data_IF_716303804652
#
_entry.id   IF_716303804652
#
_cell.length_a   1.000
_cell.length_b   1.000
_cell.length_c   1.000
_cell.angle_alpha   90.00
_cell.angle_beta   90.00
_cell.angle_gamma   90.00
#
_symmetry.space_group_name_H-M   'P 1'
#
loop_
_entity.id
_entity.type
_entity.pdbx_description
1 polymer ?
#
# COMPACT_ATOMS: atom_id res chain seq x y z
N UNK A 1 31.02 -59.24 18.98
CA UNK A 1 31.41 -58.15 18.33
C UNK A 1 30.50 -57.56 17.59
N UNK A 2 30.13 -56.54 17.55
CA UNK A 2 29.05 -56.12 16.94
C UNK A 2 29.68 -54.80 16.62
N UNK A 3 30.25 -54.11 15.27
CA UNK A 3 30.32 -53.28 15.03
C UNK A 3 28.67 -52.13 14.08
N UNK A 4 29.01 -51.06 15.10
CA UNK A 4 28.21 -49.99 14.67
C UNK A 4 29.08 -49.13 14.02
N UNK A 5 27.67 -48.92 12.75
CA UNK A 5 28.51 -47.93 11.62
C UNK A 5 27.74 -47.10 12.00
N UNK A 6 28.33 -45.80 12.53
CA UNK A 6 27.47 -44.19 12.57
C UNK A 6 27.78 -43.46 11.27
N UNK A 7 26.48 -43.55 10.57
CA UNK A 7 26.60 -42.40 9.57
C UNK A 7 26.77 -41.07 9.40
N UNK A 8 27.35 -40.40 9.69
CA UNK A 8 27.70 -38.78 10.01
C UNK A 8 27.10 -38.38 8.33
N UNK A 9 25.94 -37.85 8.34
CA UNK A 9 25.47 -37.19 6.96
C UNK A 9 25.12 -36.16 7.58
N UNK A 10 26.77 -35.16 6.96
CA UNK A 10 26.76 -33.69 6.58
C UNK A 10 26.16 -33.26 5.48
N UNK A 11 25.36 -32.57 6.22
CA UNK A 11 24.60 -31.88 4.88
C UNK A 11 24.97 -30.45 5.34
N UNK A 12 25.85 -30.05 4.03
CA UNK A 12 26.47 -29.16 3.68
C UNK A 12 25.53 -27.98 2.65
N UNK A 13 24.60 -27.39 3.51
CA UNK A 13 23.85 -26.51 2.79
C UNK A 13 24.66 -25.78 2.24
N UNK A 14 24.86 -25.26 0.74
CA UNK A 14 25.30 -24.49 0.14
C UNK A 14 24.23 -23.16 0.10
N UNK A 15 24.27 -22.54 0.98
CA UNK A 15 22.91 -21.25 0.97
C UNK A 15 23.69 -20.35 0.18
N UNK A 16 23.24 -20.43 -1.18
CA UNK A 16 23.40 -19.40 -2.33
C UNK A 16 23.29 -18.31 -1.45
N UNK A 17 24.79 -17.95 -1.79
CA UNK A 17 25.18 -16.37 -1.29
C UNK A 17 24.50 -15.31 -2.49
N UNK A 18 23.09 -14.84 -1.77
CA UNK A 18 22.18 -14.46 -2.42
C UNK A 18 23.03 -13.04 -2.05
N UNK A 19 23.23 -12.65 -3.57
CA UNK A 19 24.40 -11.17 -3.43
C UNK A 19 23.62 -10.20 -2.80
N UNK A 20 24.31 -9.74 -1.71
CA UNK A 20 23.74 -8.40 -0.91
C UNK A 20 23.81 -7.35 -1.93
N UNK A 21 22.29 -6.70 -1.28
CA UNK A 21 22.33 -5.09 -2.07
C UNK A 21 23.36 -4.74 -2.61
N UNK A 22 23.48 -3.76 -3.67
CA UNK A 22 24.86 -2.59 -3.41
C UNK A 22 24.62 -1.40 -3.17
N UNK A 23 22.64 -1.18 -2.75
CA UNK A 23 22.08 -0.01 -2.48
C UNK A 23 21.17 -0.13 -1.38
N UNK A 24 20.43 0.99 -0.88
CA UNK A 24 19.59 0.88 -0.13
C UNK A 24 18.36 1.20 -1.28
N UNK A 25 17.96 1.69 -2.38
CA UNK A 25 17.55 1.59 -3.58
C UNK A 25 17.03 0.12 -4.20
N UNK A 26 18.46 -0.76 -4.56
CA UNK A 26 18.37 -2.03 -4.47
C UNK A 26 17.17 -3.11 -3.77
N UNK A 27 17.58 -2.73 -2.32
CA UNK A 27 17.16 -3.16 -1.04
C UNK A 27 15.46 -3.19 -1.38
N UNK A 28 14.97 -1.76 -1.13
CA UNK A 28 13.46 -1.32 -1.06
C UNK A 28 13.27 -2.23 -2.67
N UNK A 29 13.52 -2.33 -3.88
CA UNK A 29 13.06 -2.83 -4.93
C UNK A 29 13.41 -4.30 -4.81
N UNK A 30 13.87 -4.83 -4.20
CA UNK A 30 13.70 -6.26 -3.76
C UNK A 30 12.83 -6.82 -3.02
N UNK A 31 13.16 -5.76 -1.66
CA UNK A 31 11.63 -6.00 -0.93
C UNK A 31 9.89 -5.85 -1.22
N UNK A 32 9.91 -4.96 -2.45
CA UNK A 32 8.65 -4.90 -3.61
C UNK A 32 8.33 -5.77 -4.31
N UNK A 33 9.55 -6.29 -4.99
CA UNK A 33 8.78 -7.29 -5.66
C UNK A 33 9.16 -8.67 -5.00
N UNK A 34 9.49 -8.84 -3.63
CA UNK A 34 9.49 -10.40 -2.30
C UNK A 34 7.49 -9.87 -2.03
N UNK A 35 6.82 -8.69 -2.02
CA UNK A 35 6.12 -8.54 -1.01
C UNK A 35 4.74 -8.55 -2.26
N UNK A 36 4.94 -8.31 -3.78
CA UNK A 36 4.31 -8.35 -4.85
C UNK A 36 4.17 -10.03 -4.86
N UNK A 37 5.16 -10.36 -5.15
CA UNK A 37 5.45 -12.32 -5.45
C UNK A 37 4.38 -12.93 -4.39
N UNK A 38 4.77 -12.57 -3.07
CA UNK A 38 3.92 -13.37 -1.65
C UNK A 38 2.45 -13.12 -1.59
N UNK A 39 2.08 -11.89 -1.88
CA UNK A 39 0.55 -11.13 -2.11
C UNK A 39 0.06 -11.64 -3.59
N UNK A 40 0.78 -12.27 -4.21
CA UNK A 40 0.11 -12.56 -5.31
C UNK A 40 -0.66 -14.20 -5.59
N UNK A 41 0.65 -14.92 -4.71
CA UNK A 41 0.86 -16.74 -4.30
C UNK A 41 -0.20 -16.89 -3.58
N UNK A 42 -0.24 -16.24 -2.23
CA UNK A 42 -0.77 -16.45 -1.01
C UNK A 42 -1.92 -15.55 -0.57
N UNK A 43 -1.77 -14.17 -0.90
CA UNK A 43 -1.90 -13.15 -0.08
C UNK A 43 -1.56 -12.33 1.17
N UNK A 44 -0.39 -13.33 1.18
CA UNK A 44 0.90 -13.00 2.39
C UNK A 44 -0.09 -13.08 3.75
N UNK A 45 0.61 -13.46 5.08
CA UNK A 45 0.17 -13.98 6.11
C UNK A 45 1.31 -12.76 7.29
N UNK A 46 0.85 -12.30 8.34
CA UNK A 46 1.74 -11.55 9.00
C UNK A 46 2.80 -12.22 9.28
N UNK A 47 3.41 -13.80 9.11
CA UNK A 47 4.39 -14.14 9.54
C UNK A 47 5.19 -14.17 8.08
N UNK A 48 4.46 -14.13 7.69
CA UNK A 48 5.50 -14.32 5.86
C UNK A 48 6.10 -12.92 5.82
N UNK A 49 5.25 -11.56 6.28
CA UNK A 49 5.82 -10.20 5.57
C UNK A 49 6.50 -9.96 6.50
N UNK A 50 6.72 -10.99 8.36
CA UNK A 50 7.87 -10.11 8.98
C UNK A 50 9.18 -10.96 8.70
N UNK A 51 8.86 -12.24 8.21
CA UNK A 51 9.91 -12.64 7.48
C UNK A 51 10.65 -11.82 6.71
N UNK A 52 10.40 -10.85 5.56
CA UNK A 52 10.33 -10.52 4.55
C UNK A 52 11.39 -9.03 5.41
N UNK A 53 10.58 -8.44 6.19
CA UNK A 53 11.10 -6.93 6.84
C UNK A 53 12.37 -7.58 7.29
N UNK A 54 12.39 -9.01 8.56
CA UNK A 54 13.88 -9.11 9.24
C UNK A 54 14.29 -9.57 8.56
N UNK A 55 14.42 -10.13 7.27
CA UNK A 55 15.51 -10.29 6.40
C UNK A 55 16.04 -8.81 5.68
N UNK A 56 15.04 -7.94 5.31
CA UNK A 56 15.55 -6.39 4.97
C UNK A 56 16.46 -5.82 6.17
N UNK A 57 15.99 -5.60 7.11
CA UNK A 57 16.70 -4.91 8.01
C UNK A 57 17.89 -5.67 8.35
N UNK A 58 17.76 -6.91 8.21
CA UNK A 58 19.55 -7.61 8.70
C UNK A 58 20.43 -7.24 7.45
N UNK A 59 19.91 -7.38 6.30
CA UNK A 59 20.68 -6.68 5.04
C UNK A 59 20.61 -5.08 4.87
N UNK A 60 20.18 -4.59 5.63
CA UNK A 60 20.53 -2.84 5.66
C UNK A 60 21.73 -2.66 6.89
N UNK A 61 21.54 -3.42 7.55
CA UNK A 61 22.26 -3.28 8.57
C UNK A 61 23.50 -3.36 8.43
N UNK A 62 23.57 -4.67 7.45
CA UNK A 62 25.05 -4.94 7.21
C UNK A 62 25.60 -4.18 6.64
N UNK A 63 24.66 -3.70 5.12
CA UNK A 63 25.78 -2.31 4.38
C UNK A 63 25.85 -0.94 5.20
N UNK A 64 25.04 -0.67 6.15
CA UNK A 64 25.78 -0.14 7.33
C UNK A 64 26.61 -0.39 7.80
N UNK A 65 27.04 -1.50 8.68
CA UNK A 65 28.47 -1.71 8.34
C UNK A 65 29.84 -2.20 7.69
N UNK A 66 29.20 -2.04 6.39
CA UNK A 66 30.43 -2.43 5.50
C UNK A 66 30.83 -1.56 4.49
N UNK A 67 29.79 -0.86 4.36
CA UNK A 67 29.85 0.60 3.29
C UNK A 67 28.69 1.99 4.09
N UNK A 68 29.22 2.73 5.03
CA UNK A 68 28.35 3.52 5.55
C UNK A 68 28.74 4.92 4.81
N UNK A 69 29.84 5.18 3.92
CA UNK A 69 29.81 6.10 2.84
C UNK A 69 29.22 5.94 1.58
N UNK A 70 28.73 4.85 1.16
CA UNK A 70 27.83 4.61 0.30
C UNK A 70 26.40 4.67 0.85
N UNK A 71 26.05 4.35 1.94
CA UNK A 71 24.42 4.45 2.64
C UNK A 71 24.57 6.13 2.67
N UNK A 72 25.53 6.81 3.13
CA UNK A 72 25.74 8.44 3.25
C UNK A 72 25.20 9.25 1.93
N UNK A 73 26.16 8.58 0.64
CA UNK A 73 26.08 9.23 -0.79
C UNK A 73 24.62 8.94 -1.23
N UNK A 74 23.88 7.71 -0.50
CA UNK A 74 22.34 7.69 -1.36
C UNK A 74 21.45 8.27 -0.06
N UNK A 75 21.45 8.69 1.16
CA UNK A 75 21.38 9.92 1.71
C UNK A 75 19.78 10.01 1.91
N UNK A 76 19.29 11.34 1.20
CA UNK A 76 17.86 11.71 0.85
C UNK A 76 17.18 10.88 -0.01
N UNK A 77 17.57 10.85 -1.15
CA UNK A 77 17.05 9.42 -1.93
C UNK A 77 16.77 8.02 -1.10
N UNK A 78 17.81 7.60 -0.31
CA UNK A 78 17.05 6.39 0.21
C UNK A 78 15.99 6.51 1.43
N UNK A 79 16.16 7.83 2.15
CA UNK A 79 14.74 8.15 3.07
C UNK A 79 13.70 8.16 2.36
N UNK A 80 13.66 9.02 1.06
CA UNK A 80 12.33 9.05 0.25
C UNK A 80 11.88 7.57 -0.20
N UNK A 81 12.86 6.98 -0.62
CA UNK A 81 12.40 5.58 -1.44
C UNK A 81 11.73 4.25 -0.18
N UNK A 82 12.09 4.68 1.39
CA UNK A 82 11.55 3.75 2.31
C UNK A 82 10.40 4.45 2.48
N UNK A 83 10.18 5.76 2.59
CA UNK A 83 9.38 6.35 2.96
C UNK A 83 8.04 6.40 1.75
N UNK A 84 8.48 6.62 1.06
CA UNK A 84 7.42 6.34 -0.14
C UNK A 84 7.00 4.71 -0.26
N UNK A 85 7.70 3.60 0.00
CA UNK A 85 6.94 2.71 -0.22
C UNK A 85 6.65 2.01 1.17
N UNK A 86 6.61 2.79 2.39
CA UNK A 86 5.94 2.28 3.31
C UNK A 86 6.80 1.06 4.10
N UNK A 87 7.80 1.60 4.04
CA UNK A 87 8.81 0.23 5.01
C UNK A 87 9.34 0.93 6.24
N UNK A 88 8.34 1.19 7.37
CA UNK A 88 8.73 2.05 8.77
C UNK A 88 9.66 1.05 8.69
N UNK A 89 10.20 -0.13 8.68
CA UNK A 89 10.92 -1.14 10.22
C UNK A 89 12.68 -0.76 9.22
N UNK A 90 12.72 -0.29 8.11
CA UNK A 90 13.96 0.39 7.62
C UNK A 90 13.99 1.92 8.20
N UNK A 91 13.57 2.53 8.64
CA UNK A 91 13.50 4.03 8.64
C UNK A 91 13.80 4.50 10.22
N UNK A 92 13.82 3.41 11.28
CA UNK A 92 14.80 3.40 12.18
C UNK A 92 16.50 3.62 12.06
N UNK A 93 17.19 2.33 11.61
CA UNK A 93 18.36 1.92 11.66
C UNK A 93 18.70 3.27 10.51
N UNK A 94 18.28 3.49 9.36
CA UNK A 94 18.36 4.78 8.84
C UNK A 94 19.04 5.89 9.52
N UNK A 95 17.85 6.52 10.08
CA UNK A 95 17.77 7.35 10.99
C UNK A 95 18.70 7.91 12.40
N UNK A 96 19.44 5.95 12.29
CA UNK A 96 20.38 6.44 13.21
C UNK A 96 21.51 7.03 13.23
N UNK A 97 22.09 6.98 11.71
CA UNK A 97 22.58 7.77 10.72
C UNK A 97 22.89 9.30 10.86
N UNK A 98 23.84 10.09 11.40
CA UNK A 98 23.70 11.53 11.60
C UNK A 98 23.90 12.62 10.86
N UNK A 99 24.73 11.51 9.59
CA UNK A 99 24.68 11.97 8.13
C UNK A 99 23.24 11.76 6.81
N UNK A 100 22.56 11.13 7.74
CA UNK A 100 21.07 10.81 7.03
C UNK A 100 20.57 11.73 7.23
N UNK A 101 20.42 12.05 8.69
CA UNK A 101 19.59 12.47 9.32
C UNK A 101 20.04 14.30 8.93
N UNK A 102 21.31 14.64 8.53
CA UNK A 102 21.55 15.69 7.90
C UNK A 102 20.81 16.09 6.46
N UNK A 103 20.02 15.37 5.84
CA UNK A 103 19.47 15.41 4.47
C UNK A 103 18.06 15.34 4.97
N UNK A 104 17.70 15.21 5.75
CA UNK A 104 16.19 14.75 5.80
C UNK A 104 15.18 15.63 5.26
N UNK A 105 15.24 17.15 5.15
CA UNK A 105 15.10 17.89 4.69
C UNK A 105 15.36 18.08 2.75
N UNK A 106 16.31 17.30 2.57
CA UNK A 106 16.35 17.57 1.33
C UNK A 106 15.32 17.18 0.13
N UNK A 107 15.23 17.63 -1.25
CA UNK A 107 14.29 17.37 -2.32
C UNK A 107 14.37 16.56 -3.38
N UNK A 108 13.53 15.79 -3.69
CA UNK A 108 13.59 15.14 -5.06
C UNK A 108 13.38 16.22 -6.13
N UNK A 109 13.30 15.43 -7.25
CA UNK A 109 12.54 15.84 -8.53
C UNK A 109 11.63 16.75 -8.31
N UNK A 110 10.72 16.31 -8.29
CA UNK A 110 9.30 16.46 -7.92
C UNK A 110 9.40 17.89 -6.61
N UNK A 111 10.27 18.15 -5.73
CA UNK A 111 10.17 19.38 -5.09
C UNK A 111 9.51 18.25 -3.56
N UNK A 112 9.96 16.97 -3.55
CA UNK A 112 9.36 16.01 -2.58
C UNK A 112 10.18 15.70 -0.96
N UNK A 113 10.09 16.06 0.02
CA UNK A 113 10.84 15.41 1.18
C UNK A 113 10.36 13.77 1.34
N UNK A 114 11.31 12.96 2.07
CA UNK A 114 10.41 11.56 2.46
C UNK A 114 9.68 11.82 3.09
N UNK A 115 9.23 13.11 4.45
CA UNK A 115 7.96 13.18 5.13
C UNK A 115 6.76 13.36 4.11
N UNK A 116 7.01 14.20 3.19
CA UNK A 116 5.64 14.77 1.82
C UNK A 116 5.73 13.30 1.21
N UNK A 117 6.32 12.32 1.03
CA UNK A 117 6.03 11.21 0.55
C UNK A 117 5.32 10.09 1.43
N UNK A 118 5.83 10.25 2.56
CA UNK A 118 5.04 9.75 3.94
C UNK A 118 3.72 10.11 3.73
N UNK A 119 3.51 11.47 3.60
CA UNK A 119 2.20 12.05 4.02
C UNK A 119 1.23 11.54 2.59
N UNK A 120 1.62 11.47 1.56
CA UNK A 120 0.92 10.99 0.28
C UNK A 120 0.37 9.72 0.51
N UNK A 121 0.97 8.93 0.99
CA UNK A 121 1.15 7.66 1.41
C UNK A 121 0.57 6.55 -0.20
N UNK A 122 1.37 6.97 -1.58
CA UNK A 122 0.61 6.51 -2.20
C UNK A 122 -0.28 4.94 -2.54
N UNK A 123 0.73 4.17 -1.87
CA UNK A 123 1.13 2.83 -1.90
C UNK A 123 -0.55 2.26 -0.91
N UNK A 124 -1.49 3.11 -0.05
CA UNK A 124 -2.68 3.28 0.43
C UNK A 124 -3.50 4.29 0.05
N UNK A 125 -2.91 5.16 -0.73
CA UNK A 125 -4.25 6.30 -1.12
C UNK A 125 -4.36 6.49 -2.57
N UNK A 126 -3.86 5.73 -3.27
CA UNK A 126 -3.53 5.82 -4.97
C UNK A 126 -4.79 5.81 -5.56
N UNK A 127 -5.78 5.01 -5.11
CA UNK A 127 -7.48 5.05 -5.27
C UNK A 127 -8.13 6.59 -4.90
N UNK A 128 -7.62 7.26 -4.01
CA UNK A 128 -8.20 8.30 -3.67
C UNK A 128 -8.03 9.27 -5.02
N UNK A 129 -6.92 9.53 -5.92
CA UNK A 129 -6.21 10.01 -6.79
C UNK A 129 -6.91 9.67 -8.08
N UNK A 130 -7.58 8.43 -8.11
CA UNK A 130 -8.22 7.75 -9.30
C UNK A 130 -9.34 7.16 -8.98
N UNK A 131 -10.33 8.20 -8.53
CA UNK A 131 -11.67 7.25 -8.23
C UNK A 131 -12.46 6.94 -9.43
N UNK A 132 -12.22 7.33 -10.55
CA UNK A 132 -12.58 6.56 -11.50
C UNK A 132 -11.58 5.94 -12.47
N UNK A 133 -11.48 4.97 -12.86
CA UNK A 133 -10.39 4.01 -13.72
C UNK A 133 -10.85 3.58 -14.80
N UNK A 134 -10.72 3.95 -16.01
CA UNK A 134 -10.38 3.83 -17.45
C UNK A 134 -10.31 2.43 -17.31
N UNK A 135 -8.59 2.37 -16.85
CA UNK A 135 -8.30 1.07 -17.26
C UNK A 135 -7.94 0.27 -15.52
N UNK A 136 -8.81 -0.93 -15.26
CA UNK A 136 -8.69 -1.76 -13.78
C UNK A 136 -7.70 -2.07 -13.87
N UNK A 137 -6.79 -2.68 -14.77
CA UNK A 137 -5.35 -2.66 -14.84
C UNK A 137 -4.46 -2.27 -13.96
N UNK A 138 -4.39 -1.11 -14.49
CA UNK A 138 -3.43 -0.19 -14.25
C UNK A 138 -3.35 -0.31 -12.18
N UNK A 139 -4.12 -0.77 -11.46
CA UNK A 139 -4.18 -0.56 -9.84
C UNK A 139 -4.09 -2.12 -9.38
N UNK A 140 -3.20 -2.93 -11.15
CA UNK A 140 -3.36 -4.56 -10.38
C UNK A 140 -2.19 -4.53 -9.37
N UNK A 141 -0.67 -3.91 -9.97
CA UNK A 141 0.23 -3.86 -8.61
C UNK A 141 0.17 -3.29 -7.71
N UNK A 142 -0.91 -2.54 -7.35
CA UNK A 142 -1.58 -1.91 -5.76
C UNK A 142 -2.67 -2.50 -5.39
N UNK A 143 -3.54 -3.07 -5.97
CA UNK A 143 -4.40 -4.00 -5.46
C UNK A 143 -3.48 -5.32 -4.74
N UNK A 144 -2.82 -5.94 -5.29
CA UNK A 144 -2.33 -7.16 -5.01
C UNK A 144 -1.57 -7.16 -3.90
N UNK A 145 -0.83 -6.07 -3.36
CA UNK A 145 -0.16 -5.46 -2.50
C UNK A 145 -0.62 -5.00 -1.41
N UNK A 146 -1.99 -4.57 -1.28
CA UNK A 146 -3.01 -3.68 -0.34
C UNK A 146 -2.88 -4.59 0.88
N UNK A 147 -3.03 -6.14 0.96
CA UNK A 147 -2.84 -6.42 2.15
C UNK A 147 -1.81 -6.49 3.12
N UNK A 148 -0.50 -6.53 2.46
CA UNK A 148 0.86 -5.57 3.38
C UNK A 148 0.29 -4.64 3.73
N UNK A 149 0.08 -3.14 2.87
CA UNK A 149 -0.30 -1.92 3.99
C UNK A 149 -1.39 -1.73 4.99
N UNK A 150 -2.44 -2.79 3.81
CA UNK A 150 -3.52 -2.50 5.37
C UNK A 150 -3.16 -3.59 7.15
N UNK A 151 -2.16 -4.63 6.45
CA UNK A 151 -1.88 -5.54 8.00
C UNK A 151 -0.67 -4.66 8.65
N UNK A 152 0.31 -3.89 8.06
CA UNK A 152 1.68 -2.92 8.17
C UNK A 152 0.54 -1.44 8.89
N UNK A 153 -0.12 -0.66 8.35
CA UNK A 153 -0.62 0.76 8.15
C UNK A 153 1.10 1.34 8.52
N UNK A 154 1.94 1.43 7.59
CA UNK A 154 3.30 1.90 8.07
C UNK A 154 3.23 3.32 7.71
N UNK A 155 2.55 4.18 7.24
CA UNK A 155 2.80 5.52 6.94
C UNK A 155 3.16 6.62 8.60
N UNK A 156 1.47 6.56 9.45
CA UNK A 156 1.75 7.08 10.56
C UNK A 156 3.04 6.73 11.19
N UNK A 157 3.75 5.66 11.13
CA UNK A 157 5.17 5.31 12.30
C UNK A 157 6.01 6.14 11.20
N UNK A 158 6.09 5.93 10.17
CA UNK A 158 7.11 6.91 9.20
C UNK A 158 6.84 8.58 9.50
N UNK A 159 5.84 9.04 9.35
CA UNK A 159 5.47 10.22 9.77
C UNK A 159 6.01 10.22 11.45
N UNK A 160 5.63 9.74 12.35
CA UNK A 160 5.81 10.13 13.37
C UNK A 160 7.86 10.15 13.46
N UNK A 161 8.59 9.12 12.74
CA UNK A 161 9.57 9.09 13.10
C UNK A 161 10.34 9.73 12.68
N UNK A 162 10.04 10.43 11.70
CA UNK A 162 10.69 11.55 10.25
C UNK A 162 10.65 13.02 10.90
N UNK A 163 9.87 12.99 11.83
CA UNK A 163 8.85 14.08 12.63
C UNK A 163 9.78 14.38 13.63
N UNK A 164 9.93 13.50 14.30
CA UNK A 164 10.90 13.02 15.28
C UNK A 164 12.10 13.25 15.21
N UNK A 165 13.14 12.87 14.22
CA UNK A 165 14.19 13.19 13.52
C UNK A 165 14.07 14.81 13.21
N UNK A 166 13.28 15.81 13.29
CA UNK A 166 13.28 16.80 13.32
C UNK A 166 13.11 17.56 11.73
N UNK A 167 12.53 16.47 10.62
CA UNK A 167 12.09 16.64 9.41
C UNK A 167 11.10 18.03 9.85
N UNK A 168 11.19 18.86 8.52
CA UNK A 168 9.83 20.28 8.47
C UNK A 168 8.27 19.85 8.51
N UNK A 169 7.64 20.11 9.43
CA UNK A 169 6.05 19.48 9.59
C UNK A 169 5.19 20.37 8.76
N UNK A 170 5.85 21.39 7.56
CA UNK A 170 5.07 21.73 6.60
C UNK A 170 4.66 20.89 5.58
N UNK A 171 2.96 20.80 5.35
CA UNK A 171 2.72 19.95 4.46
C UNK A 171 2.59 20.66 3.14
N UNK A 172 2.41 21.70 2.36
CA UNK A 172 1.95 22.46 1.57
C UNK A 172 2.52 21.61 0.17
N UNK A 173 3.71 21.15 0.22
CA UNK A 173 4.61 20.60 -0.67
C UNK A 173 3.68 19.09 -1.28
N UNK A 174 3.75 18.44 -0.61
CA UNK A 174 3.23 17.25 -0.43
C UNK A 174 1.07 17.59 -1.19
N UNK A 175 0.83 18.64 0.07
CA UNK A 175 -0.77 18.98 -0.30
C UNK A 175 -0.83 18.92 -2.43
N UNK A 176 -0.12 20.71 -2.02
CA UNK A 176 -0.05 21.01 -3.71
C UNK A 176 0.53 19.83 -5.22
N UNK A 177 1.53 18.84 -4.52
CA UNK A 177 1.89 17.37 -5.58
C UNK A 177 0.42 17.16 -5.72
N UNK A 178 0.09 17.00 -4.58
CA UNK A 178 -1.49 15.49 -4.39
C UNK A 178 -2.82 16.31 -5.71
N UNK A 179 -2.62 17.84 -5.37
CA UNK A 179 -3.79 18.74 -6.10
C UNK A 179 -3.25 18.67 -7.60
N UNK A 180 -1.97 18.52 -7.98
CA UNK A 180 -1.62 19.14 -9.71
C UNK A 180 -1.63 18.01 -10.08
N UNK A 181 -1.39 16.93 -9.36
CA UNK A 181 -1.25 15.18 -9.85
C UNK A 181 -2.80 14.52 -10.26
N UNK A 182 -3.24 14.88 -9.20
CA UNK A 182 -4.92 13.93 -8.95
C UNK A 182 -5.79 15.42 -9.48
N UNK A 183 -6.32 15.23 -10.90
CA UNK A 183 -7.20 16.26 -11.45
C UNK A 183 -8.74 15.60 -11.57
N UNK A 184 -8.39 14.10 -11.81
CA UNK A 184 -9.56 13.26 -11.79
C UNK A 184 -10.48 13.17 -10.78
N UNK A 185 -9.93 13.49 -9.56
CA UNK A 185 -10.71 14.03 -7.92
C UNK A 185 -12.52 14.17 -8.69
N UNK A 186 -13.31 14.08 -7.49
CA UNK A 186 -14.22 15.04 -7.31
C UNK A 186 -14.27 16.17 -6.99
N UNK A 187 -14.47 17.17 -7.26
CA UNK A 187 -14.40 18.82 -6.63
C UNK A 187 -14.52 18.99 -5.15
N UNK A 188 -15.34 18.11 -4.73
CA UNK A 188 -15.58 17.71 -2.99
C UNK A 188 -14.44 16.67 -2.57
N UNK A 189 -13.77 16.17 -3.07
CA UNK A 189 -12.30 15.66 -2.65
C UNK A 189 -11.35 16.32 -2.66
N UNK A 190 -11.09 17.45 -3.53
CA UNK A 190 -10.50 18.35 -4.35
C UNK A 190 -10.04 20.07 -2.76
N UNK A 191 -11.73 20.03 -2.49
CA UNK A 191 -11.50 20.27 -1.48
C UNK A 191 -11.27 20.23 0.26
N UNK A 192 -11.74 19.17 0.20
CA UNK A 192 -10.63 17.97 1.28
C UNK A 192 -9.48 17.96 1.64
N UNK A 193 -9.10 17.98 0.35
CA UNK A 193 -7.36 17.62 0.47
C UNK A 193 -6.61 19.55 0.98
N UNK A 194 -7.50 20.47 0.04
CA UNK A 194 -6.77 21.60 -0.04
C UNK A 194 -6.80 22.28 1.22
N UNK A 195 -8.00 21.51 1.91
CA UNK A 195 -8.45 22.17 4.00
C UNK A 195 -7.65 21.40 4.66
N UNK A 196 -7.29 19.99 4.13
CA UNK A 196 -6.97 19.06 5.08
C UNK A 196 -5.81 19.48 6.32
N UNK A 197 -5.69 19.66 8.02
CA UNK A 197 -5.09 19.62 8.55
C UNK A 197 -4.02 18.16 8.66
N UNK A 198 -4.37 17.02 8.55
CA UNK A 198 -4.13 15.65 8.45
C UNK A 198 -4.44 15.22 6.76
N UNK A 199 -3.00 15.78 6.11
CA UNK A 199 -3.24 14.85 4.77
C UNK A 199 -3.17 13.36 4.27
N UNK A 200 -2.49 12.97 5.00
CA UNK A 200 -2.65 11.08 5.18
C UNK A 200 -3.62 10.45 5.65
N UNK A 201 -4.67 11.06 6.62
CA UNK A 201 -5.96 10.63 7.31
C UNK A 201 -6.91 10.94 5.92
N UNK A 202 -6.54 12.63 6.01
CA UNK A 202 -7.66 12.76 5.01
C UNK A 202 -7.62 11.62 3.61
N UNK A 203 -6.76 11.77 2.69
CA UNK A 203 -6.51 10.67 1.58
C UNK A 203 -6.91 9.47 1.78
N UNK A 204 -6.78 8.90 3.17
CA UNK A 204 -6.76 6.92 3.67
C UNK A 204 -8.52 7.49 3.80
N UNK A 205 -9.05 8.24 4.41
CA UNK A 205 -10.64 8.72 4.65
C UNK A 205 -10.99 8.43 2.80
N UNK A 206 -10.90 9.33 1.97
CA UNK A 206 -10.75 9.51 0.19
C UNK A 206 -11.01 8.13 -0.18
N UNK A 207 -10.01 7.59 0.52
CA UNK A 207 -9.89 6.16 -0.42
C UNK A 207 -10.83 5.19 -0.47
N UNK A 208 -11.06 4.97 1.05
CA UNK A 208 -12.15 4.03 1.19
C UNK A 208 -13.34 5.04 1.41
N UNK A 209 -13.85 6.26 0.69
CA UNK A 209 -14.59 6.89 0.36
C UNK A 209 -14.87 5.87 -0.93
N UNK A 210 -13.90 6.21 -2.02
CA UNK A 210 -14.16 5.94 -3.27
C UNK A 210 -14.06 4.11 -3.21
N UNK A 211 -13.72 3.40 -2.61
CA UNK A 211 -14.07 1.97 -2.79
C UNK A 211 -15.42 1.73 -2.08
N UNK A 212 -16.08 2.19 -1.37
CA UNK A 212 -17.11 2.34 -1.04
C UNK A 212 -18.15 2.52 -2.75
N UNK A 213 -18.08 3.93 -3.18
CA UNK A 213 -18.60 4.35 -4.09
C UNK A 213 -18.53 3.52 -5.37
N UNK A 214 -17.66 2.53 -5.54
CA UNK A 214 -17.32 1.45 -6.90
C UNK A 214 -17.98 0.50 -6.03
N UNK A 215 -17.61 -0.28 -5.12
CA UNK A 215 -18.63 -0.90 -4.55
C UNK A 215 -20.12 -0.75 -4.73
N UNK A 216 -20.70 0.25 -4.43
CA UNK A 216 -22.10 0.16 -4.51
C UNK A 216 -22.54 0.25 -6.23
N UNK A 217 -21.74 0.93 -6.66
CA UNK A 217 -22.07 1.12 -8.32
C UNK A 217 -21.99 -0.17 -9.15
N UNK A 218 -21.10 -1.06 -8.56
CA UNK A 218 -21.07 -2.70 -8.81
C UNK A 218 -22.39 -3.37 -8.67
N UNK A 219 -23.12 -2.98 -7.32
CA UNK A 219 -23.91 -3.40 -6.60
C UNK A 219 -25.11 -3.04 -7.22
N UNK A 220 -25.38 -1.88 -7.68
CA UNK A 220 -26.43 -1.25 -8.50
C UNK A 220 -26.57 -1.78 -9.81
N UNK A 221 -25.51 -1.72 -10.84
CA UNK A 221 -25.16 -2.57 -12.09
C UNK A 221 -25.54 -3.89 -12.18
N UNK A 222 -24.99 -4.65 -10.96
CA UNK A 222 -25.60 -6.12 -10.89
C UNK A 222 -27.26 -6.46 -10.43
N UNK A 223 -27.64 -4.77 -9.72
CA UNK A 223 -28.66 -5.50 -9.70
C UNK A 223 -29.88 -4.88 -10.37
N UNK A 224 -29.51 -4.16 -11.78
CA UNK A 224 -29.56 -3.11 -12.87
C UNK A 224 -29.93 -4.62 -13.76
N UNK A 225 -28.91 -5.33 -13.84
CA UNK A 225 -28.81 -6.77 -14.55
C UNK A 225 -29.83 -7.46 -14.44
N UNK A 226 -30.19 -8.03 -12.73
CA UNK A 226 -31.17 -8.93 -12.13
C UNK A 226 -32.26 -8.42 -12.64
N UNK A 227 -32.93 -7.06 -12.92
CA UNK A 227 -34.25 -6.26 -13.17
C UNK A 227 -34.54 -6.72 -14.67
N UNK A 228 -33.32 -6.77 -15.97
CA UNK A 228 -33.48 -6.78 -17.08
C UNK A 228 -33.78 -8.53 -17.54
N UNK A 229 -33.12 -9.29 -16.70
CA UNK A 229 -33.41 -10.86 -17.19
C UNK A 229 -34.07 -11.12 -16.57
N UNK A 230 -34.50 -10.73 -15.36
CA UNK A 230 -35.91 -11.42 -14.30
C UNK A 230 -36.98 -10.77 -14.88
N UNK A 231 -36.87 -9.23 -15.63
CA UNK A 231 -38.30 -8.94 -15.51
C UNK A 231 -39.54 -9.57 -16.27
N UNK A 232 -38.94 -9.93 -17.21
CA UNK A 232 -39.38 -10.53 -18.11
C UNK A 232 -40.13 -12.24 -17.78
N UNK A 233 -39.75 -12.85 -16.74
CA UNK A 233 -40.42 -14.14 -15.96
C UNK A 233 -41.78 -13.07 -15.14
N UNK A 234 -41.41 -12.51 -14.38
CA UNK A 234 -42.00 -11.59 -13.72
C UNK A 234 -43.41 -11.15 -14.63
N UNK A 235 -43.63 -10.63 -15.74
CA UNK A 235 -44.55 -10.32 -16.55
C UNK A 235 -45.18 -11.60 -17.23
N UNK A 236 -44.38 -12.58 -17.36
CA UNK A 236 -45.20 -14.23 -17.56
C UNK A 236 -46.04 -14.83 -16.37
N UNK A 237 -45.60 -14.15 -15.12
CA UNK A 237 -46.40 -14.43 -14.05
C UNK A 237 -45.44 -15.67 -13.70
N UNK A 238 -44.35 -16.25 -14.17
CA UNK A 238 -43.69 -17.30 -13.29
C UNK A 238 -42.09 -16.82 -12.64
N UNK A 239 -42.34 -15.58 -11.66
CA UNK A 239 -41.84 -14.88 -10.64
C UNK A 239 -42.68 -14.31 -9.87
N UNK A 240 -42.31 -13.85 -8.62
CA UNK A 240 -43.15 -12.92 -8.28
C UNK A 240 -42.41 -11.61 -8.35
N UNK A 241 -42.97 -10.29 -8.10
CA UNK A 241 -42.25 -9.01 -8.32
C UNK A 241 -41.46 -9.01 -6.82
N UNK A 242 -42.05 -9.68 -5.49
CA UNK A 242 -41.71 -9.35 -4.54
C UNK A 242 -40.32 -10.64 -4.73
N UNK A 243 -40.59 -12.02 -4.86
CA UNK A 243 -39.00 -12.82 -5.43
C UNK A 243 -38.00 -11.84 -5.89
N UNK A 244 -38.24 -11.14 -7.00
CA UNK A 244 -37.26 -10.19 -7.79
C UNK A 244 -36.57 -9.31 -6.71
N UNK A 245 -37.54 -8.40 -6.37
CA UNK A 245 -37.01 -7.38 -5.22
C UNK A 245 -36.51 -8.27 -3.63
N UNK A 246 -36.88 -8.90 -3.25
CA UNK A 246 -36.05 -10.02 -2.29
C UNK A 246 -34.74 -10.14 -2.95
N UNK A 247 -34.48 -10.86 -3.90
CA UNK A 247 -33.62 -11.74 -4.73
C UNK A 247 -32.41 -10.41 -4.84
N UNK A 248 -32.66 -9.16 -5.33
CA UNK A 248 -32.22 -7.58 -4.94
C UNK A 248 -31.28 -7.40 -3.69
N UNK A 249 -32.49 -6.96 -2.88
CA UNK A 249 -31.90 -6.53 -1.38
C UNK A 249 -30.53 -8.08 -0.93
N UNK A 250 -31.09 -9.00 -0.85
CA UNK A 250 -30.13 -10.45 -0.70
C UNK A 250 -28.90 -9.52 -1.14
N UNK A 251 -28.50 -9.58 -2.40
CA UNK A 251 -27.48 -8.91 -3.22
C UNK A 251 -26.57 -7.37 -2.78
N UNK A 252 -27.47 -6.50 -2.55
CA UNK A 252 -27.10 -5.63 -1.42
C UNK A 252 -26.75 -5.71 0.10
N UNK A 253 -27.46 -7.41 0.88
CA UNK A 253 -26.96 -7.77 1.61
C UNK A 253 -25.59 -8.23 1.78
N UNK A 254 -25.91 -9.43 0.68
CA UNK A 254 -24.40 -10.05 1.13
C UNK A 254 -23.25 -8.99 0.28
N UNK A 255 -22.95 -7.92 -0.37
CA UNK A 255 -22.35 -7.33 -0.33
C UNK A 255 -21.98 -5.95 0.95
N UNK A 256 -22.71 -6.45 1.91
CA UNK A 256 -22.53 -5.45 3.23
C UNK A 256 -23.32 -3.88 2.77
N UNK A 257 -23.81 -3.65 1.93
CA UNK A 257 -24.32 -2.45 1.64
C UNK A 257 -25.93 -2.84 1.73
N UNK A 258 -26.89 -1.33 2.12
CA UNK A 258 -28.08 -1.24 2.65
C UNK A 258 -28.82 -0.95 0.99
N UNK A 259 -29.79 -1.87 0.62
CA UNK A 259 -30.70 -1.44 -0.19
C UNK A 259 -31.11 -0.15 -0.62
N UNK A 260 -31.18 0.10 -1.82
CA UNK A 260 -31.54 1.83 -1.62
C UNK A 260 -33.15 1.80 -1.61
N UNK A 261 -33.96 2.89 -0.86
CA UNK A 261 -34.91 3.09 -0.41
C UNK A 261 -36.03 2.59 -1.30
N UNK A 262 -37.36 2.13 -0.92
CA UNK A 262 -38.11 1.86 -1.85
C UNK A 262 -38.86 3.40 -2.04
N UNK A 263 -39.06 3.53 -3.09
CA UNK A 263 -39.87 4.96 -3.57
C UNK A 263 -41.59 4.12 -3.72
#
# INVERSE_FOLDING_TARGET
MRVVLMWLVMVTGAWAQENAPASVSELTNDIANQIYRLAERTGGSDREWTAIEEKATARLLSLIETDADAILAEGAPALMAVAKNGYAFLMEPLLAHPGIVAQIDEVDENGLTALDHARLGIKQTLRACHPQIDNPFALVPYLVTQPYYASRAPYPEIIALLTAAGADPTMERARSQWLETCTNGFAEMQSEVATSINLFETLLDLETRVVRIERRREVDESAAMLREIFQPRVDAGKMSAQELAESIDQLYRNTGLEPPAKE
#
